data_IF_248657062470
#
_entry.id   IF_248657062470
#
_cell.length_a   1.000
_cell.length_b   1.000
_cell.length_c   1.000
_cell.angle_alpha   90.00
_cell.angle_beta   90.00
_cell.angle_gamma   90.00
#
_symmetry.space_group_name_H-M   'P 1'
#
loop_
_entity.id
_entity.type
_entity.pdbx_description
1 polymer ?
#
# COMPACT_ATOMS: atom_id res chain seq x y z
N UNK A 1 18.78 -0.13 2.75
CA UNK A 1 17.68 0.06 1.88
C UNK A 1 16.52 0.31 2.82
N UNK A 2 15.87 1.36 2.76
CA UNK A 2 14.88 1.63 3.68
C UNK A 2 13.80 0.89 3.19
N UNK A 3 13.17 0.15 3.09
CA UNK A 3 12.00 -0.70 2.19
C UNK A 3 10.85 -1.02 2.65
N UNK A 4 9.77 -0.46 2.59
CA UNK A 4 8.21 -0.50 2.85
C UNK A 4 7.20 -1.21 2.83
N UNK A 5 6.71 -1.89 3.36
CA UNK A 5 5.52 -2.88 2.23
C UNK A 5 4.22 -2.59 2.97
N UNK A 6 3.64 -2.10 1.68
CA UNK A 6 2.22 -1.53 2.48
C UNK A 6 1.16 -2.76 2.01
N UNK A 7 0.41 -3.79 2.47
CA UNK A 7 -0.60 -4.83 2.09
C UNK A 7 -1.99 -4.31 1.91
N UNK A 8 -2.64 -4.03 1.29
CA UNK A 8 -4.24 -4.45 1.47
C UNK A 8 -4.34 -5.33 2.62
N UNK A 9 -5.45 -5.15 2.85
CA UNK A 9 -6.17 -5.84 4.57
C UNK A 9 -6.27 -6.95 3.97
N UNK A 10 -6.99 -7.65 3.07
CA UNK A 10 -7.03 -8.66 2.54
C UNK A 10 -6.36 -9.66 2.49
N UNK A 11 -4.63 -9.00 2.37
CA UNK A 11 -3.37 -9.35 2.33
C UNK A 11 -2.49 -9.30 3.23
N UNK A 12 -2.95 -9.10 4.19
CA UNK A 12 -2.33 -8.34 5.71
C UNK A 12 -0.92 -10.07 5.98
N UNK A 13 -1.84 -11.18 5.99
CA UNK A 13 -0.90 -12.59 6.24
C UNK A 13 0.11 -12.40 4.91
N UNK A 14 0.33 -12.27 4.09
CA UNK A 14 1.19 -12.70 2.83
C UNK A 14 2.07 -11.40 2.65
N UNK A 15 1.21 -10.74 2.73
CA UNK A 15 2.24 -9.37 3.19
C UNK A 15 3.23 -9.63 4.15
N UNK A 16 2.96 -10.30 5.27
CA UNK A 16 4.02 -10.25 6.68
C UNK A 16 5.21 -11.35 6.29
N UNK A 17 4.92 -12.19 5.01
CA UNK A 17 5.46 -13.47 4.42
C UNK A 17 6.45 -12.60 3.80
N UNK A 18 5.76 -11.78 3.09
CA UNK A 18 6.57 -11.06 1.66
C UNK A 18 7.76 -9.72 2.63
N UNK A 19 7.42 -9.44 3.18
CA UNK A 19 7.78 -7.97 4.13
C UNK A 19 9.24 -9.30 4.92
N UNK A 20 8.99 -9.91 5.35
CA UNK A 20 10.53 -11.37 5.61
C UNK A 20 11.34 -11.48 4.57
N UNK A 21 10.75 -11.53 3.59
CA UNK A 21 11.88 -12.36 2.25
C UNK A 21 12.60 -10.88 1.97
N UNK A 22 11.86 -9.74 1.86
CA UNK A 22 12.06 -8.23 1.08
C UNK A 22 12.88 -7.72 2.22
N UNK A 23 12.92 -7.93 3.14
CA UNK A 23 13.84 -7.45 4.67
C UNK A 23 13.07 -5.73 4.34
N UNK A 24 11.59 -6.04 4.67
CA UNK A 24 10.76 -4.75 4.44
C UNK A 24 10.33 -4.40 5.87
N UNK A 25 9.89 -2.90 6.03
CA UNK A 25 9.20 -2.84 7.49
C UNK A 25 7.57 -2.81 6.68
N UNK A 26 6.36 -3.26 7.53
CA UNK A 26 5.41 -3.55 6.87
C UNK A 26 4.66 -1.80 7.79
N UNK A 27 3.99 -1.47 6.88
CA UNK A 27 3.01 -0.31 7.27
C UNK A 27 1.60 -0.70 7.09
N UNK A 28 0.78 -0.02 7.98
CA UNK A 28 -0.82 -0.06 7.80
C UNK A 28 -0.93 0.78 6.80
N UNK A 29 -2.04 0.16 5.68
CA UNK A 29 -2.92 1.21 4.88
C UNK A 29 -4.37 1.17 5.18
N UNK A 30 -4.80 2.53 5.60
CA UNK A 30 -5.83 2.89 6.13
C UNK A 30 -7.38 2.13 4.39
N UNK A 31 -7.95 1.96 4.40
CA UNK A 31 -8.91 1.86 3.21
C UNK A 31 -10.01 1.75 3.67
N UNK A 32 -11.22 2.58 2.93
CA UNK A 32 -12.40 2.90 3.15
C UNK A 32 -13.47 2.72 1.82
N UNK A 33 -14.25 1.84 2.14
CA UNK A 33 -15.07 2.23 0.58
C UNK A 33 -16.61 2.53 1.23
N UNK A 34 -16.71 3.45 0.53
CA UNK A 34 -18.01 4.70 0.95
C UNK A 34 -19.42 4.01 0.21
N UNK A 35 -20.24 4.45 0.50
CA UNK A 35 -22.06 3.30 0.08
C UNK A 35 -22.54 4.49 -0.96
N UNK A 36 -21.37 5.36 -1.63
CA UNK A 36 -21.51 6.10 -2.80
C UNK A 36 -20.41 5.72 -3.97
N UNK A 37 -19.84 4.70 -3.72
CA UNK A 37 -18.98 3.86 -4.34
C UNK A 37 -17.31 4.35 -4.30
N UNK A 38 -17.43 5.46 -3.87
CA UNK A 38 -16.06 6.03 -3.63
C UNK A 38 -15.09 5.51 -2.62
N UNK A 39 -13.54 6.15 -2.55
CA UNK A 39 -12.55 5.09 -2.12
C UNK A 39 -11.70 5.91 -0.88
N UNK A 40 -11.54 6.23 0.11
CA UNK A 40 -10.56 6.60 0.60
C UNK A 40 -9.39 5.70 1.13
N UNK A 41 -8.01 6.17 0.73
CA UNK A 41 -6.66 5.45 1.22
C UNK A 41 -6.17 6.24 1.72
N UNK A 42 -5.41 6.03 2.86
CA UNK A 42 -4.76 6.52 4.04
C UNK A 42 -3.72 5.89 4.66
N UNK A 43 -2.12 6.55 4.49
CA UNK A 43 -0.82 6.19 4.32
C UNK A 43 -0.27 6.84 5.61
N UNK A 44 0.86 6.10 6.38
CA UNK A 44 1.80 6.99 7.65
C UNK A 44 2.52 7.71 6.46
N UNK A 45 2.90 9.01 7.15
CA UNK A 45 3.66 9.89 6.67
C UNK A 45 5.13 9.63 6.65
N UNK A 46 5.94 8.15 7.11
CA UNK A 46 7.03 8.21 7.47
C UNK A 46 8.00 7.57 6.47
N UNK A 47 7.33 7.78 4.96
CA UNK A 47 7.63 7.23 3.43
C UNK A 47 8.58 8.18 2.84
N UNK A 48 9.21 9.33 3.09
CA UNK A 48 10.15 10.26 2.95
C UNK A 48 11.60 9.24 2.51
N UNK A 49 12.02 9.56 1.49
CA UNK A 49 13.12 8.65 1.11
C UNK A 49 13.13 7.20 1.15
N UNK A 50 11.82 6.72 1.18
CA UNK A 50 11.89 4.86 1.44
C UNK A 50 11.55 4.46 0.00
N UNK A 51 11.60 3.26 -0.42
CA UNK A 51 11.35 2.31 -1.26
C UNK A 51 10.08 1.81 -1.01
N UNK A 52 9.29 2.35 -1.30
CA UNK A 52 7.75 1.20 -1.01
C UNK A 52 6.97 0.50 -2.21
N UNK A 53 7.08 -1.00 -1.80
CA UNK A 53 5.74 -1.69 -2.21
C UNK A 53 4.23 -1.80 -1.83
N UNK A 54 3.73 -2.03 -2.74
CA UNK A 54 2.32 -1.44 -2.32
C UNK A 54 1.61 -3.33 -2.99
N UNK A 55 1.31 -4.15 -1.62
CA UNK A 55 0.62 -5.69 -2.17
C UNK A 55 -0.88 -5.47 -2.33
N UNK A 56 -1.44 -6.34 -3.03
CA UNK A 56 -2.70 -6.30 -2.77
C UNK A 56 -2.93 -7.67 -4.23
N UNK A 57 -4.00 -8.50 -3.83
CA UNK A 57 -4.90 -9.77 -4.30
C UNK A 57 -5.70 -9.31 -5.01
N UNK A 58 -5.96 -9.27 -6.81
CA UNK A 58 -6.32 -8.68 -7.54
C UNK A 58 -7.93 -9.71 -7.94
N UNK A 59 -7.88 -10.56 -6.71
CA UNK A 59 -8.85 -11.58 -6.70
C UNK A 59 -10.71 -10.82 -7.42
N UNK A 60 -10.42 -9.74 -7.23
CA UNK A 60 -11.69 -8.69 -7.47
C UNK A 60 -11.11 -7.18 -7.79
N UNK A 61 -10.28 -7.11 -9.10
CA UNK A 61 -9.80 -5.84 -9.40
C UNK A 61 -10.31 -4.64 -9.10
N UNK A 62 -11.41 -4.53 -9.77
CA UNK A 62 -12.37 -3.32 -10.33
C UNK A 62 -12.50 -2.85 -9.12
N UNK A 63 -12.57 -3.15 -7.75
CA UNK A 63 -12.93 -2.67 -6.71
C UNK A 63 -11.67 -1.76 -6.05
N UNK A 64 -10.71 -2.41 -6.46
CA UNK A 64 -9.24 -2.27 -6.15
C UNK A 64 -8.70 -1.41 -6.93
N UNK A 65 -8.79 -1.05 -8.51
CA UNK A 65 -7.88 -0.66 -9.06
C UNK A 65 -7.77 1.27 -9.12
N UNK A 66 -8.85 1.67 -8.51
CA UNK A 66 -8.64 2.84 -7.51
C UNK A 66 -7.69 3.10 -6.20
N UNK A 67 -8.62 2.54 -5.78
CA UNK A 67 -7.24 2.61 -4.35
C UNK A 67 -6.12 1.91 -4.46
N UNK A 68 -5.66 1.17 -5.19
CA UNK A 68 -4.73 1.01 -5.71
C UNK A 68 -3.58 2.14 -6.17
N UNK A 69 -4.30 2.89 -7.25
CA UNK A 69 -3.77 3.90 -7.57
C UNK A 69 -3.43 5.48 -6.50
N UNK A 70 -4.86 5.18 -5.89
CA UNK A 70 -4.26 6.63 -4.83
C UNK A 70 -3.69 5.82 -3.80
N UNK A 71 -2.97 5.05 -3.25
CA UNK A 71 -2.41 4.60 -2.57
C UNK A 71 -0.79 4.41 -3.52
N UNK A 72 -0.37 4.14 -4.39
CA UNK A 72 0.99 4.82 -5.46
C UNK A 72 1.11 5.94 -5.37
N UNK A 73 -0.28 6.84 -5.40
CA UNK A 73 0.22 8.27 -5.61
C UNK A 73 0.31 8.64 -4.09
N UNK A 74 -0.18 8.70 -3.45
CA UNK A 74 0.04 8.98 -2.26
C UNK A 74 1.25 8.65 -1.57
N UNK A 75 1.64 7.44 -1.72
CA UNK A 75 3.08 7.01 -1.57
C UNK A 75 4.77 8.15 -2.14
N UNK A 76 4.11 8.41 -3.56
CA UNK A 76 4.77 9.37 -4.21
C UNK A 76 4.89 10.80 -3.31
N UNK A 77 3.43 11.36 -3.30
CA UNK A 77 3.42 12.72 -2.14
C UNK A 77 4.08 12.77 -1.31
N UNK A 78 4.35 11.53 -0.51
CA UNK A 78 4.94 10.86 0.84
C UNK A 78 6.65 11.05 0.76
N UNK A 79 7.12 11.22 -0.58
CA UNK A 79 8.53 11.44 -0.60
C UNK A 79 9.16 10.28 -1.08
N UNK A 80 8.29 8.91 -0.97
CA UNK A 80 8.54 7.19 -1.90
C UNK A 80 9.56 7.98 -3.29
N UNK A 81 11.35 7.04 -2.78
CA UNK A 81 11.77 7.56 -3.86
C UNK A 81 11.81 6.59 -4.81
N UNK A 82 11.29 5.09 -5.16
CA UNK A 82 10.91 3.80 -5.96
C UNK A 82 9.49 3.46 -5.24
N UNK A 83 8.61 3.45 -6.46
CA UNK A 83 7.53 2.81 -6.08
C UNK A 83 7.12 1.72 -7.01
N UNK A 84 6.62 0.79 -6.77
CA UNK A 84 6.21 -0.88 -7.42
C UNK A 84 5.13 -1.62 -6.88
#
# INVERSE_FOLDING_TARGET
>A
MNRVLIPFPADAALGRVVATRLDARMAPLGWRHFPDGESLVTLDDDLDGTDVAILASLRNPDPLALPLRFAAQTAREFGAVRWV
#
